data_IF_552074984626
#
_entry.id   IF_552074984626
#
_cell.length_a   1.000
_cell.length_b   1.000
_cell.length_c   1.000
_cell.angle_alpha   90.00
_cell.angle_beta   90.00
_cell.angle_gamma   90.00
#
_symmetry.space_group_name_H-M   'P 1'
#
loop_
_entity.id
_entity.type
_entity.pdbx_description
1 polymer ?
#
# COMPACT_ATOMS: atom_id res chain seq x y z
N UNK A 1 -0.69 -4.72 -15.09
CA UNK A 1 0.53 -3.47 -15.08
C UNK A 1 1.68 -4.28 -14.45
N UNK A 2 2.07 -4.35 -13.14
CA UNK A 2 2.94 -5.00 -12.47
C UNK A 2 3.74 -6.25 -13.18
N UNK A 3 3.06 -6.73 -14.04
CA UNK A 3 3.52 -8.42 -14.90
C UNK A 3 4.41 -8.02 -16.25
N UNK A 4 4.04 -6.79 -16.62
CA UNK A 4 4.46 -6.40 -17.89
C UNK A 4 5.51 -5.40 -17.80
N UNK A 5 6.06 -4.74 -18.80
CA UNK A 5 6.89 -4.31 -19.12
C UNK A 5 7.51 -3.24 -18.34
N UNK A 6 6.48 -2.23 -17.29
CA UNK A 6 6.30 -1.37 -16.53
C UNK A 6 6.99 -2.34 -15.37
N UNK A 7 6.69 -3.18 -14.72
CA UNK A 7 6.91 -4.08 -13.97
C UNK A 7 8.64 -4.45 -13.77
N UNK A 8 8.91 -4.79 -15.15
CA UNK A 8 10.16 -5.46 -15.45
C UNK A 8 11.47 -3.64 -15.03
N UNK A 9 10.80 -2.56 -15.42
CA UNK A 9 11.93 -1.66 -15.88
C UNK A 9 11.91 -0.47 -13.95
N UNK A 10 10.58 -0.89 -13.53
CA UNK A 10 11.27 -1.07 -11.48
C UNK A 10 11.81 -2.14 -11.30
N UNK A 11 11.89 -3.78 -11.35
CA UNK A 11 13.36 -4.34 -11.40
C UNK A 11 14.77 -3.97 -11.67
N UNK A 12 14.71 -3.43 -13.05
CA UNK A 12 15.62 -2.82 -13.49
C UNK A 12 16.65 -1.99 -12.57
N UNK A 13 15.43 -1.19 -11.86
CA UNK A 13 15.87 0.23 -10.83
C UNK A 13 16.60 -0.15 -9.98
N UNK A 14 16.06 -1.27 -9.55
CA UNK A 14 17.30 -1.91 -7.99
C UNK A 14 18.06 -2.22 -8.35
N UNK A 15 18.32 -1.86 -9.19
CA UNK A 15 20.44 -2.52 -10.00
C UNK A 15 21.39 -1.42 -8.74
N UNK A 16 20.73 -0.04 -9.29
CA UNK A 16 20.74 1.25 -8.76
C UNK A 16 21.05 1.45 -7.25
N UNK A 17 20.28 0.95 -6.07
CA UNK A 17 20.84 0.46 -4.76
C UNK A 17 21.06 -0.95 -4.34
N UNK A 18 21.58 -1.43 -5.53
CA UNK A 18 22.80 -2.74 -5.14
C UNK A 18 21.80 -4.09 -4.67
N UNK A 19 20.55 -3.94 -5.20
CA UNK A 19 19.53 -5.12 -5.30
C UNK A 19 19.56 -5.77 -6.61
N UNK A 20 19.17 -7.30 -6.58
CA UNK A 20 18.34 -7.78 -7.59
C UNK A 20 16.86 -8.49 -7.53
N UNK A 21 16.03 -7.47 -8.32
CA UNK A 21 14.84 -7.62 -8.62
C UNK A 21 14.63 -9.00 -8.72
N UNK A 22 13.71 -10.19 -8.02
CA UNK A 22 13.44 -11.19 -8.65
C UNK A 22 11.80 -10.86 -9.20
N UNK A 23 10.69 -10.32 -8.43
CA UNK A 23 9.52 -10.13 -8.63
C UNK A 23 8.79 -9.40 -8.42
N UNK A 24 7.64 -9.18 -8.02
CA UNK A 24 6.69 -7.45 -7.60
C UNK A 24 5.52 -8.58 -7.42
N UNK A 25 5.04 -8.36 -5.52
CA UNK A 25 3.89 -9.13 -5.40
C UNK A 25 2.68 -8.46 -5.10
N UNK A 26 1.84 -8.41 -4.57
CA UNK A 26 0.86 -7.17 -4.64
C UNK A 26 0.30 -7.68 -2.58
N UNK A 27 0.52 -6.52 -2.13
CA UNK A 27 -0.21 -6.04 -0.92
C UNK A 27 -1.09 -5.92 -0.81
N UNK A 28 -1.93 -5.14 -1.58
CA UNK A 28 -3.24 -4.83 -2.19
C UNK A 28 -3.28 -3.09 -1.21
N UNK A 29 -4.94 -2.72 -2.11
CA UNK A 29 -5.09 -1.31 -1.74
C UNK A 29 -5.46 -0.88 -0.16
N UNK A 30 -4.18 0.63 -0.14
CA UNK A 30 -4.37 0.78 1.55
C UNK A 30 -5.76 0.87 1.54
N UNK A 31 -6.71 1.06 3.23
CA UNK A 31 -7.44 1.97 3.72
C UNK A 31 -7.50 2.55 4.95
N UNK A 32 -8.12 3.24 5.15
CA UNK A 32 -8.19 3.96 6.74
C UNK A 32 -9.08 3.43 8.03
N UNK A 33 -7.99 3.20 8.90
CA UNK A 33 -9.00 2.69 10.14
C UNK A 33 -8.39 4.34 11.45
N UNK A 34 -9.40 4.15 11.86
CA UNK A 34 -9.27 5.36 13.25
C UNK A 34 -10.54 4.38 14.60
N UNK A 35 -10.06 5.09 15.23
CA UNK A 35 -10.80 4.79 16.81
C UNK A 35 -12.20 6.03 17.14
N UNK A 36 -12.21 7.32 16.16
CA UNK A 36 -13.01 8.11 16.76
C UNK A 36 -14.44 7.91 15.95
N UNK A 37 -14.34 8.25 14.66
CA UNK A 37 -15.29 8.11 13.82
C UNK A 37 -15.82 7.10 12.46
N UNK A 38 -16.64 7.64 11.61
CA UNK A 38 -16.81 7.19 10.48
C UNK A 38 -16.43 7.72 9.65
N UNK A 39 -15.72 7.46 8.25
CA UNK A 39 -15.04 8.02 7.52
C UNK A 39 -16.13 8.27 6.36
N UNK A 40 -16.85 8.97 5.61
CA UNK A 40 -17.53 8.55 4.65
C UNK A 40 -17.45 9.70 3.65
N UNK A 41 -16.24 10.69 3.64
CA UNK A 41 -16.54 11.70 2.99
C UNK A 41 -15.01 12.08 3.52
N UNK A 42 -13.84 12.55 2.84
CA UNK A 42 -12.47 13.46 3.12
C UNK A 42 -12.52 14.62 4.06
N UNK A 43 -13.12 15.17 4.14
CA UNK A 43 -13.45 15.81 4.92
C UNK A 43 -13.40 15.42 6.59
N UNK A 44 -13.92 14.06 6.88
CA UNK A 44 -13.99 13.37 8.24
C UNK A 44 -12.53 13.04 8.38
N UNK A 45 -11.61 13.02 7.28
CA UNK A 45 -10.38 12.80 7.58
C UNK A 45 -9.71 13.99 8.68
N UNK A 46 -10.28 15.56 8.43
CA UNK A 46 -9.51 16.27 9.17
C UNK A 46 -9.39 16.16 10.52
N UNK A 47 -8.38 16.53 10.79
CA UNK A 47 -7.50 16.22 12.68
C UNK A 47 -7.55 15.09 12.94
N UNK A 48 -7.40 13.93 12.18
CA UNK A 48 -7.16 12.99 13.09
C UNK A 48 -5.52 12.28 12.23
N UNK A 49 -5.22 11.94 13.76
CA UNK A 49 -3.76 11.59 13.73
C UNK A 49 -3.55 10.23 13.40
N UNK A 50 -2.85 10.32 12.12
CA UNK A 50 -2.55 8.97 11.63
C UNK A 50 -1.66 8.58 11.16
N UNK A 51 -1.10 7.50 11.74
CA UNK A 51 0.19 6.57 11.99
C UNK A 51 0.20 6.87 10.52
N UNK A 52 1.47 6.73 9.51
CA UNK A 52 2.21 6.59 8.16
C UNK A 52 3.30 5.49 8.48
N UNK A 53 4.15 5.07 7.55
CA UNK A 53 4.98 4.84 6.88
C UNK A 53 6.00 5.58 6.96
N UNK A 54 6.96 5.66 7.42
CA UNK A 54 7.95 7.11 7.12
C UNK A 54 8.42 6.94 5.69
N UNK A 55 7.59 7.23 5.01
CA UNK A 55 7.40 7.64 3.40
C UNK A 55 7.00 9.61 3.08
N UNK A 56 7.53 9.46 2.53
CA UNK A 56 7.11 11.57 2.06
C UNK A 56 5.88 11.23 1.29
N UNK A 57 5.38 10.37 0.49
CA UNK A 57 4.30 10.19 -0.07
C UNK A 57 3.37 9.66 0.59
N UNK A 58 3.07 9.12 1.23
CA UNK A 58 1.96 9.19 2.01
C UNK A 58 1.99 10.31 3.58
N UNK A 59 2.87 10.66 3.59
CA UNK A 59 3.03 11.13 4.55
C UNK A 59 2.66 12.91 3.84
N UNK A 60 2.98 13.22 2.67
CA UNK A 60 2.18 14.45 2.20
C UNK A 60 1.21 14.30 1.75
N UNK A 61 0.64 12.53 1.09
CA UNK A 61 -1.19 12.61 1.02
C UNK A 61 -1.74 12.60 2.27
N UNK A 62 -1.52 12.47 3.15
CA UNK A 62 -2.46 12.25 4.53
C UNK A 62 -2.56 14.21 4.75
N UNK A 63 -1.58 14.72 4.58
CA UNK A 63 -1.32 16.16 5.47
C UNK A 63 -2.65 17.02 4.40
N UNK A 64 -2.54 16.60 2.74
CA UNK A 64 -3.23 17.19 2.35
C UNK A 64 -5.12 16.76 2.63
N UNK A 65 -5.17 15.79 3.16
CA UNK A 65 -6.35 15.43 3.44
C UNK A 65 -6.60 16.13 4.85
N UNK A 66 -6.05 16.78 5.16
CA UNK A 66 -6.15 17.22 6.97
C UNK A 66 -6.00 16.85 7.90
N UNK A 67 -5.19 15.25 7.50
CA UNK A 67 -5.01 14.94 8.83
C UNK A 67 -3.40 15.42 9.53
N UNK A 68 -3.51 14.84 10.75
CA UNK A 68 -2.12 15.30 11.07
C UNK A 68 -1.78 13.75 11.28
N UNK A 69 -0.53 13.84 10.07
CA UNK A 69 0.01 12.47 9.36
C UNK A 69 1.72 12.19 10.36
N UNK A 70 1.63 11.60 11.14
CA UNK A 70 3.01 10.75 12.21
C UNK A 70 3.71 10.08 11.46
N UNK A 71 4.92 9.81 10.94
CA UNK A 71 5.36 8.88 10.42
C UNK A 71 6.12 8.29 11.89
N UNK A 72 6.04 6.77 11.75
CA UNK A 72 6.41 5.89 12.90
C UNK A 72 6.72 4.76 12.42
N UNK A 73 7.39 3.67 13.35
CA UNK A 73 7.67 2.35 12.40
C UNK A 73 6.63 1.81 13.12
N UNK A 74 6.73 0.59 12.08
CA UNK A 74 5.12 -0.19 12.28
C UNK A 74 5.23 -1.09 13.87
N UNK A 75 6.25 -1.71 14.52
CA UNK A 75 6.52 -1.99 16.01
C UNK A 75 5.83 -0.96 16.94
N UNK A 76 6.36 0.48 17.02
CA UNK A 76 5.49 1.49 17.50
C UNK A 76 4.17 1.56 17.54
N UNK A 77 3.77 1.48 16.28
CA UNK A 77 1.98 1.74 15.91
C UNK A 77 1.04 1.22 16.94
N UNK A 78 1.28 0.10 16.73
CA UNK A 78 -0.17 -0.70 17.52
C UNK A 78 0.02 -0.44 18.69
N UNK A 79 0.98 -0.06 19.88
CA UNK A 79 1.04 0.63 21.31
C UNK A 79 0.59 2.26 21.42
N UNK A 80 0.97 2.63 19.97
CA UNK A 80 0.47 4.46 20.25
C UNK A 80 -0.86 4.09 20.19
N UNK A 81 -1.34 3.45 19.36
CA UNK A 81 -3.00 3.20 18.76
C UNK A 81 -3.85 2.52 20.23
N UNK A 82 -3.07 1.93 20.75
CA UNK A 82 -3.99 1.51 22.12
C UNK A 82 -3.90 2.18 23.11
N UNK A 83 -2.42 3.53 22.99
CA UNK A 83 -2.44 4.71 24.04
C UNK A 83 -3.31 5.71 23.63
N UNK A 84 -3.93 5.32 22.87
CA UNK A 84 -4.92 6.61 22.23
C UNK A 84 -4.40 7.81 21.71
N UNK A 85 -2.47 7.89 21.72
CA UNK A 85 -1.73 8.79 20.87
C UNK A 85 -2.04 8.83 19.87
N UNK A 86 -2.44 7.60 18.89
CA UNK A 86 -2.55 8.01 17.37
C UNK A 86 -4.18 7.76 17.50
N UNK A 87 -5.06 8.30 16.61
CA UNK A 87 -6.20 8.07 16.08
C UNK A 87 -6.38 6.69 15.07
N UNK A 88 -5.88 6.39 14.29
CA UNK A 88 -5.79 5.70 12.91
C UNK A 88 -4.47 5.33 12.80
N UNK A 89 -4.63 4.65 11.54
CA UNK A 89 -3.18 4.22 10.99
C UNK A 89 -4.16 3.81 9.20
N UNK A 90 -2.86 3.48 8.21
CA UNK A 90 -3.93 2.71 7.12
C UNK A 90 -2.93 1.41 6.62
N UNK A 91 -3.54 0.46 6.12
CA UNK A 91 -2.81 -0.67 5.36
C UNK A 91 -4.04 -1.15 4.45
N UNK A 92 -3.57 -2.24 3.97
CA UNK A 92 -4.46 -3.35 3.10
C UNK A 92 -5.67 -4.20 4.17
N UNK A 93 -6.38 -4.39 3.61
CA UNK A 93 -7.40 -4.96 4.72
C UNK A 93 -6.65 -6.49 5.34
N UNK A 94 -6.17 -7.11 4.90
CA UNK A 94 -5.48 -8.64 5.29
C UNK A 94 -4.48 -7.78 6.40
N UNK A 95 -3.61 -6.99 6.26
CA UNK A 95 -2.39 -6.52 7.45
C UNK A 95 -3.17 -5.83 8.48
N UNK A 96 -4.72 -5.20 8.54
CA UNK A 96 -5.32 -5.09 9.28
C UNK A 96 -5.78 -6.07 10.15
N UNK A 97 -6.55 -6.85 9.79
CA UNK A 97 -7.28 -8.47 10.19
C UNK A 97 -5.54 -9.13 10.89
N UNK A 98 -4.62 -9.24 10.04
CA UNK A 98 -3.93 -10.30 10.12
C UNK A 98 -2.48 -9.62 11.83
N UNK A 99 -2.59 -8.03 12.19
CA UNK A 99 -2.37 -7.25 13.18
C UNK A 99 -3.03 -6.94 14.22
N UNK A 100 -4.52 -7.69 14.30
CA UNK A 100 -5.55 -7.47 15.38
C UNK A 100 -5.90 -5.38 15.33
N UNK A 101 -5.69 -5.11 14.20
CA UNK A 101 -5.95 -4.02 14.41
C UNK A 101 -7.70 -3.55 14.94
N UNK A 102 -7.88 -4.31 14.87
CA UNK A 102 -9.52 -4.27 15.48
C UNK A 102 -9.87 -4.20 16.57
N UNK A 103 -8.89 -4.79 17.38
CA UNK A 103 -9.06 -4.35 18.83
C UNK A 103 -9.21 -2.74 19.33
N UNK A 104 -8.15 -2.20 18.56
CA UNK A 104 -7.69 -0.60 18.82
C UNK A 104 -8.22 0.53 17.68
N UNK A 105 -8.97 0.05 16.69
CA UNK A 105 -9.64 0.95 15.88
C UNK A 105 -10.75 0.23 15.43
N UNK A 106 -11.74 0.83 15.37
CA UNK A 106 -13.42 -0.03 15.28
C UNK A 106 -14.00 1.04 14.09
N UNK A 107 -13.33 2.09 13.13
CA UNK A 107 -13.88 2.18 11.99
C UNK A 107 -12.71 2.25 11.10
N UNK A 108 -13.27 1.26 9.67
CA UNK A 108 -12.32 1.04 8.55
C UNK A 108 -13.47 2.10 7.73
N UNK A 109 -12.47 2.94 6.86
CA UNK A 109 -12.87 2.93 5.53
C UNK A 109 -12.34 2.80 4.51
N UNK A 110 -12.98 2.51 3.36
CA UNK A 110 -12.83 1.69 2.19
C UNK A 110 -11.82 2.70 1.43
N UNK A 111 -11.08 3.80 1.40
CA UNK A 111 -10.46 4.64 1.26
C UNK A 111 -9.24 4.29 -0.23
N UNK A 112 -9.09 2.93 -0.56
CA UNK A 112 -8.03 2.57 -1.36
C UNK A 112 -7.04 3.31 -2.20
N UNK A 113 -6.58 4.47 -1.01
CA UNK A 113 -5.92 5.40 -1.66
C UNK A 113 -4.28 5.43 -2.25
N UNK A 114 -3.68 4.17 -2.13
CA UNK A 114 -2.76 3.42 -2.43
C UNK A 114 -2.72 2.11 -2.94
N UNK A 115 -2.13 1.78 -3.78
CA UNK A 115 -1.98 0.32 -3.60
C UNK A 115 -0.36 -0.22 -3.28
N UNK A 116 -0.22 -0.82 -2.74
CA UNK A 116 0.78 -1.52 -2.33
C UNK A 116 1.43 -2.65 -2.74
N UNK A 117 2.89 -2.87 -3.46
CA UNK A 117 3.80 -3.83 -4.04
C UNK A 117 4.85 -4.00 -2.90
N UNK A 118 5.15 -5.69 -3.34
CA UNK A 118 6.21 -6.07 -2.15
C UNK A 118 7.25 -6.01 -3.33
N UNK A 119 8.35 -6.21 -3.31
CA UNK A 119 9.72 -6.18 -3.99
C UNK A 119 9.99 -7.69 -3.62
N UNK A 120 10.32 -8.40 -4.38
CA UNK A 120 11.16 -9.68 -4.20
C UNK A 120 12.67 -9.29 -4.48
N UNK A 121 13.59 -9.34 -3.73
CA UNK A 121 15.12 -9.14 -3.83
C UNK A 121 16.18 -9.96 -3.30
N UNK A 122 17.05 -10.00 -3.87
CA UNK A 122 18.06 -11.12 -3.76
C UNK A 122 19.85 -10.01 -3.68
N UNK A 123 20.41 -9.96 -2.91
CA UNK A 123 22.24 -9.56 -3.05
C UNK A 123 22.26 -10.34 -4.16
N UNK A 124 22.82 -9.37 -5.43
CA UNK A 124 23.58 -9.36 -6.76
C UNK A 124 24.45 -10.13 -6.28
N UNK A 125 25.50 -10.48 -5.38
CA UNK A 125 26.52 -11.29 -5.08
C UNK A 125 26.13 -12.59 -5.32
N UNK A 126 24.95 -12.96 -4.53
CA UNK A 126 24.04 -14.46 -4.19
C UNK A 126 23.44 -14.35 -6.13
N UNK A 127 22.79 -13.73 -6.61
CA UNK A 127 22.17 -13.70 -8.07
C UNK A 127 23.64 -14.36 -8.92
N UNK A 128 24.56 -13.75 -8.61
CA UNK A 128 25.51 -14.03 -9.64
C UNK A 128 26.36 -15.31 -9.28
N UNK A 129 26.46 -15.56 -8.20
CA UNK A 129 26.47 -17.33 -7.91
C UNK A 129 26.55 -18.01 -8.30
N UNK A 130 24.91 -18.55 -8.89
CA UNK A 130 23.99 -19.21 -9.52
C UNK A 130 24.50 -19.25 -10.89
N UNK A 131 24.55 -20.78 -11.47
CA UNK A 131 24.71 -21.43 -12.87
C UNK A 131 23.38 -20.55 -13.69
N UNK A 132 23.29 -20.36 -14.95
CA UNK A 132 22.12 -20.41 -15.77
C UNK A 132 21.00 -21.40 -16.00
N UNK A 133 20.89 -22.05 -15.71
CA UNK A 133 20.23 -23.05 -15.56
C UNK A 133 19.17 -23.14 -14.36
N UNK A 134 19.85 -22.79 -12.79
CA UNK A 134 19.29 -22.46 -11.65
C UNK A 134 18.55 -20.64 -11.65
N UNK A 135 19.42 -19.69 -12.44
CA UNK A 135 18.56 -18.58 -12.24
C UNK A 135 17.30 -18.64 -13.45
N UNK A 136 17.83 -19.22 -14.66
CA UNK A 136 16.02 -19.43 -15.60
C UNK A 136 15.10 -20.31 -14.56
N UNK A 137 15.49 -21.12 -13.98
CA UNK A 137 14.29 -22.06 -13.15
C UNK A 137 14.02 -20.64 -11.91
N UNK A 138 14.93 -19.94 -11.02
CA UNK A 138 14.03 -18.97 -10.60
C UNK A 138 13.30 -17.84 -11.09
N UNK A 139 13.71 -17.09 -12.39
CA UNK A 139 13.00 -16.26 -13.13
C UNK A 139 11.62 -17.54 -13.50
N UNK A 140 11.92 -18.00 -13.74
CA UNK A 140 10.02 -19.21 -14.22
C UNK A 140 9.84 -19.29 -13.16
N UNK A 141 9.84 -20.00 -11.59
CA UNK A 141 8.65 -20.07 -10.57
C UNK A 141 8.62 -18.85 -10.12
N UNK A 142 9.28 -17.85 -10.34
CA UNK A 142 9.19 -16.34 -9.83
C UNK A 142 7.76 -15.96 -10.84
N UNK A 143 7.96 -16.08 -11.70
CA UNK A 143 6.25 -15.55 -12.73
C UNK A 143 5.34 -16.43 -12.48
N UNK A 144 5.42 -17.64 -12.12
CA UNK A 144 4.37 -18.10 -11.69
C UNK A 144 3.89 -18.33 -10.84
N UNK A 145 4.58 -18.04 -9.30
CA UNK A 145 4.29 -17.82 -8.13
C UNK A 145 3.38 -15.91 -8.00
N UNK A 146 4.32 -15.49 -9.29
CA UNK A 146 3.53 -13.86 -9.08
C UNK A 146 1.94 -14.16 -9.12
N UNK A 147 1.89 -14.80 -10.45
CA UNK A 147 0.22 -15.22 -10.66
C UNK A 147 -0.33 -15.92 -9.53
N UNK A 148 -0.10 -16.62 -9.18
CA UNK A 148 -0.80 -17.12 -8.21
C UNK A 148 -0.70 -16.28 -6.66
N UNK A 149 0.42 -15.91 -6.02
CA UNK A 149 0.26 -14.93 -5.18
C UNK A 149 -0.95 -13.38 -5.30
N UNK A 150 -0.89 -12.48 -6.23
CA UNK A 150 -2.01 -12.27 -6.90
C UNK A 150 -3.42 -12.27 -6.48
N UNK A 151 -3.45 -13.35 -7.07
CA UNK A 151 -5.15 -14.14 -6.79
C UNK A 151 -5.18 -14.20 -5.66
N UNK A 152 -4.35 -15.33 -4.78
CA UNK A 152 -4.51 -15.31 -3.39
C UNK A 152 -4.63 -14.20 -2.54
N UNK A 153 -3.79 -13.29 -2.59
CA UNK A 153 -3.63 -11.44 -1.78
C UNK A 153 -4.97 -10.96 -2.09
N UNK A 154 -5.65 -10.92 -3.34
CA UNK A 154 -7.01 -10.60 -3.76
C UNK A 154 -8.09 -11.08 -3.23
N UNK A 155 -8.05 -12.62 -3.35
CA UNK A 155 -8.83 -12.91 -2.13
C UNK A 155 -9.07 -12.53 -0.84
N UNK A 156 -7.80 -12.78 -0.22
CA UNK A 156 -7.60 -12.71 1.53
C UNK A 156 -7.90 -11.10 1.79
N UNK A 157 -8.07 -10.22 0.80
CA UNK A 157 -8.20 -9.13 1.14
C UNK A 157 -9.73 -8.85 1.17
N UNK A 158 -10.60 -9.62 0.04
CA UNK A 158 -11.89 -9.67 0.06
C UNK A 158 -12.90 -10.22 1.38
N UNK A 159 -11.52 -11.53 1.59
CA UNK A 159 -12.38 -12.28 2.91
C UNK A 159 -12.18 -11.40 4.38
N UNK A 160 -11.11 -10.60 4.32
CA UNK A 160 -10.43 -9.84 5.51
C UNK A 160 -11.49 -8.89 5.73
N UNK A 161 -11.91 -8.06 4.62
CA UNK A 161 -12.83 -6.91 5.19
C UNK A 161 -14.49 -7.85 5.60
N UNK A 162 -14.79 -8.63 5.60
CA UNK A 162 -15.76 -9.42 5.69
C UNK A 162 -15.75 -10.25 7.19
N UNK A 163 -14.08 -10.44 7.62
CA UNK A 163 -14.31 -10.71 9.11
C UNK A 163 -13.61 -9.91 9.97
N UNK A 164 -12.83 -8.89 9.51
CA UNK A 164 -13.51 -7.17 10.31
C UNK A 164 -14.58 -6.95 10.56
N UNK A 165 -15.41 -7.15 10.06
CA UNK A 165 -17.11 -6.73 10.02
C UNK A 165 -17.30 -7.18 11.05
N UNK A 166 -17.58 -9.03 11.08
CA UNK A 166 -17.54 -9.78 12.48
C UNK A 166 -16.99 -9.46 13.61
N UNK A 167 -16.19 -8.99 13.66
CA UNK A 167 -14.75 -8.51 15.05
C UNK A 167 -15.53 -7.06 15.19
N UNK A 168 -16.52 -6.35 14.36
CA UNK A 168 -17.62 -5.18 15.27
C UNK A 168 -16.83 -4.20 14.57
N UNK A 169 -16.16 -4.12 13.62
CA UNK A 169 -15.45 -3.02 12.73
C UNK A 169 -16.91 -2.24 12.08
N UNK A 170 -16.89 -0.70 11.92
CA UNK A 170 -18.01 -0.09 11.02
C UNK A 170 -17.08 -0.36 9.80
N UNK A 171 -17.64 -0.32 8.83
CA UNK A 171 -17.20 -0.43 7.37
C UNK A 171 -17.35 0.87 6.67
N UNK A 172 -16.95 1.54 5.88
CA UNK A 172 -17.70 2.58 5.19
C UNK A 172 -17.00 2.60 3.69
N UNK A 173 -17.80 3.45 2.90
CA UNK A 173 -17.12 3.20 1.23
C UNK A 173 -17.01 4.84 0.77
N UNK A 174 -16.09 5.72 1.95
CA UNK A 174 -16.30 6.99 1.25
C UNK A 174 -16.04 7.34 -0.13
N UNK A 175 -16.39 8.23 -1.23
CA UNK A 175 -16.23 8.51 -2.45
C UNK A 175 -14.99 8.68 -2.87
N UNK A 176 -14.01 7.67 -3.68
CA UNK A 176 -12.63 8.06 -3.87
C UNK A 176 -12.29 9.35 -4.44
N UNK A 177 -13.10 9.41 -5.13
CA UNK A 177 -13.06 10.81 -6.13
C UNK A 177 -12.64 12.05 -5.51
N UNK A 178 -13.06 12.29 -4.19
CA UNK A 178 -12.95 13.35 -3.31
C UNK A 178 -11.40 13.52 -2.59
N UNK A 179 -10.83 12.30 -2.81
CA UNK A 179 -9.45 12.25 -2.30
C UNK A 179 -8.55 12.11 -3.56
N UNK A 180 -8.87 11.83 -4.75
CA UNK A 180 -8.29 11.70 -5.98
C UNK A 180 -8.05 13.74 -6.03
N UNK A 181 -9.14 14.45 -6.25
CA UNK A 181 -9.01 15.53 -6.44
C UNK A 181 -8.30 16.49 -5.56
N UNK A 182 -8.73 16.16 -4.26
CA UNK A 182 -8.04 16.95 -2.79
C UNK A 182 -6.28 16.83 -2.94
N UNK A 183 -5.83 15.84 -3.61
CA UNK A 183 -4.31 15.04 -4.29
C UNK A 183 -4.04 16.17 -5.59
N UNK A 184 -4.90 16.30 -6.48
CA UNK A 184 -4.62 16.80 -7.73
C UNK A 184 -2.77 17.66 -7.52
N UNK A 185 -2.68 18.63 -6.69
CA UNK A 185 -1.34 19.53 -6.73
C UNK A 185 -0.32 18.10 -6.56
N UNK A 186 -0.69 17.39 -5.29
CA UNK A 186 0.57 16.67 -5.53
C UNK A 186 1.11 15.74 -6.31
N UNK A 187 0.29 15.54 -7.19
CA UNK A 187 0.19 14.40 -8.34
C UNK A 187 1.03 15.17 -9.48
N UNK A 188 0.88 16.54 -9.20
CA UNK A 188 1.63 17.49 -10.53
C UNK A 188 3.04 17.42 -10.17
N UNK A 189 3.51 17.56 -8.38
CA UNK A 189 4.46 17.68 -8.16
C UNK A 189 5.17 16.22 -8.52
N UNK A 190 4.42 14.99 -8.06
CA UNK A 190 4.76 13.73 -8.14
C UNK A 190 5.47 13.43 -9.71
N UNK A 191 4.97 14.07 -10.34
CA UNK A 191 4.70 13.78 -11.88
C UNK A 191 6.42 14.48 -12.37
N UNK A 192 6.54 15.78 -11.65
CA UNK A 192 7.65 16.38 -11.97
C UNK A 192 8.88 15.84 -11.14
N UNK A 193 8.64 15.42 -10.21
CA UNK A 193 9.46 14.93 -9.50
C UNK A 193 10.18 12.88 -9.89
N UNK A 194 8.99 12.52 -10.29
CA UNK A 194 9.79 11.09 -10.95
C UNK A 194 9.57 10.77 -12.20
N UNK A 195 8.69 11.87 -12.92
CA UNK A 195 8.78 11.66 -14.61
C UNK A 195 7.93 10.81 -15.06
N UNK A 196 8.25 10.55 -16.36
CA UNK A 196 6.96 9.77 -17.35
C UNK A 196 6.16 8.54 -16.78
N UNK A 197 6.92 7.77 -15.65
CA UNK A 197 6.31 6.91 -14.93
C UNK A 197 4.85 6.47 -14.39
N UNK A 198 4.77 7.56 -13.83
CA UNK A 198 3.83 8.11 -13.12
C UNK A 198 2.49 8.54 -14.72
N UNK A 199 2.84 8.99 -15.23
CA UNK A 199 1.98 9.37 -16.36
C UNK A 199 1.58 8.35 -16.87
N UNK A 200 2.46 7.20 -17.29
CA UNK A 200 1.97 5.86 -17.89
C UNK A 200 1.34 5.19 -17.11
N UNK A 201 1.42 5.22 -15.44
CA UNK A 201 0.83 4.46 -14.75
C UNK A 201 -0.84 4.81 -14.84
N UNK A 202 -0.84 6.22 -14.29
CA UNK A 202 -2.17 7.19 -14.47
C UNK A 202 -2.81 6.47 -16.39
N UNK A 203 -2.91 6.51 -16.90
CA UNK A 203 -2.77 6.35 -17.98
C UNK A 203 -3.32 5.13 -18.73
N UNK A 204 -2.92 3.83 -17.80
CA UNK A 204 -3.28 2.43 -17.66
C UNK A 204 -4.22 2.07 -16.61
N UNK A 205 -4.71 3.38 -15.55
CA UNK A 205 -5.95 3.51 -14.88
C UNK A 205 -6.94 3.69 -15.53
N UNK A 206 -6.75 5.09 -16.33
CA UNK A 206 -8.17 5.66 -16.57
C UNK A 206 -8.87 4.11 -17.96
N UNK A 207 -8.32 3.15 -18.10
CA UNK A 207 -8.54 2.49 -19.69
C UNK A 207 -9.86 1.26 -18.78
N UNK A 208 -9.63 1.01 -17.36
CA UNK A 208 -10.84 -0.20 -16.52
C UNK A 208 -12.17 0.32 -16.20
#
# INVERSE_FOLDING_TARGET
>A
MFLGDIGTRFLDKLSGVQLYGLGIWESGFRNLTNSKRDVNSVDDVAGLKIRTMENQVHIAFWKAMGADATPMSWGEAYTALQQGALDGQENPATVILTNNVAQVNNHLAMTEHAYSTVFLVMSPETWASFDDETKETFKRVMAECSIEERELSRKMDSEAVAELEKQGMTVTYPDKQQFIDKAADLYAQWEEQYGDMISEIRALSVNK
#
